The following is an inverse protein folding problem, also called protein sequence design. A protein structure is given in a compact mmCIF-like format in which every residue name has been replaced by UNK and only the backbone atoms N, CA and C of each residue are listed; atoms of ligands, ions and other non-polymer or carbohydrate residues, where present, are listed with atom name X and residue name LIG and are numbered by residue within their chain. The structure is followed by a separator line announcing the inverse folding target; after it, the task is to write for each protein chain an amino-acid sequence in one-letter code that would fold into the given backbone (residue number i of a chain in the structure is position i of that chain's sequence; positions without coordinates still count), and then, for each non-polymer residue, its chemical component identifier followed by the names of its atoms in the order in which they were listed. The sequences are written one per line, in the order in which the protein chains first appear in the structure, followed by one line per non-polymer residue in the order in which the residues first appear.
data_IF_527521499879
#
_entry.id   IF_527521499879
#
_cell.length_a   1.000
_cell.length_b   1.000
_cell.length_c   1.000
_cell.angle_alpha   90.00
_cell.angle_beta   90.00
_cell.angle_gamma   90.00
#
_symmetry.space_group_name_H-M   'P 1'
#
loop_
_entity.id
_entity.type
_entity.pdbx_description
1 polymer ?
#
# COMPACT_ATOMS: atom_id res chain seq x y z
N UNK A 1 12.57 -0.03 -11.40
CA UNK A 1 11.59 0.53 -10.95
C UNK A 1 11.41 -1.29 -10.05
N UNK A 2 11.29 -2.48 -10.22
CA UNK A 2 11.48 -3.84 -10.25
C UNK A 2 12.30 -4.08 -8.64
N UNK A 3 13.56 -3.46 -8.97
CA UNK A 3 14.70 -3.48 -7.85
C UNK A 3 14.18 -3.24 -6.75
N UNK A 4 13.56 -1.75 -6.71
CA UNK A 4 13.00 -1.50 -5.12
C UNK A 4 12.48 -2.56 -4.56
N UNK A 5 11.14 -2.93 -5.04
CA UNK A 5 10.70 -3.68 -4.70
C UNK A 5 11.31 -5.00 -3.99
N UNK A 6 12.11 -5.67 -5.07
CA UNK A 6 12.67 -6.50 -4.64
C UNK A 6 13.91 -6.49 -3.25
N UNK A 7 13.92 -5.32 -3.34
CA UNK A 7 15.15 -4.67 -2.29
C UNK A 7 14.25 -4.47 -0.71
N UNK A 8 12.91 -3.76 -0.83
CA UNK A 8 12.16 -4.26 0.79
C UNK A 8 11.42 -5.34 0.78
N UNK A 9 10.92 -6.06 0.33
CA UNK A 9 11.22 -7.57 0.38
C UNK A 9 11.29 -8.51 0.86
N UNK A 10 13.22 -8.00 0.04
CA UNK A 10 14.66 -8.59 1.03
C UNK A 10 14.28 -8.42 2.82
N UNK A 11 14.34 -6.98 2.73
CA UNK A 11 13.95 -6.42 4.37
C UNK A 11 13.14 -7.30 4.96
N UNK A 12 11.93 -7.20 4.38
CA UNK A 12 10.79 -7.99 5.70
C UNK A 12 10.80 -9.18 6.05
N UNK A 13 11.53 -10.08 4.73
CA UNK A 13 11.22 -11.93 4.67
C UNK A 13 12.99 -12.78 4.39
N UNK A 14 13.91 -11.74 4.68
CA UNK A 14 15.24 -12.35 4.36
C UNK A 14 15.37 -13.70 3.13
N UNK A 15 14.16 -12.84 2.06
CA UNK A 15 14.09 -14.56 0.98
C UNK A 15 14.13 -13.42 -0.07
N UNK A 16 15.45 -14.28 -1.15
CA UNK A 16 15.20 -13.87 -2.32
C UNK A 16 14.42 -13.92 -3.05
N UNK A 17 13.68 -12.77 -3.65
CA UNK A 17 12.49 -12.97 -4.83
C UNK A 17 12.72 -12.91 -6.10
N UNK A 18 12.69 -14.10 -6.74
CA UNK A 18 13.18 -14.53 -7.93
C UNK A 18 12.23 -13.38 -9.08
N UNK A 19 13.48 -13.52 -10.55
CA UNK A 19 13.31 -12.45 -11.16
C UNK A 19 11.95 -13.40 -12.32
N UNK A 20 11.47 -12.41 -13.27
CA UNK A 20 10.54 -13.19 -13.85
C UNK A 20 10.72 -13.64 -14.96
N UNK A 21 12.31 -13.81 -15.26
CA UNK A 21 12.89 -14.79 -15.86
C UNK A 21 12.96 -15.93 -15.26
N UNK A 22 13.54 -16.05 -14.22
CA UNK A 22 13.79 -16.78 -13.24
C UNK A 22 12.95 -17.85 -12.76
N UNK A 23 11.39 -17.42 -12.75
CA UNK A 23 10.26 -17.68 -12.86
C UNK A 23 9.72 -18.51 -14.06
N UNK A 24 9.80 -17.74 -15.57
CA UNK A 24 9.40 -18.64 -16.24
C UNK A 24 10.53 -19.46 -16.41
N UNK A 25 11.56 -19.74 -16.07
CA UNK A 25 12.46 -20.67 -16.44
C UNK A 25 12.35 -21.95 -15.77
N UNK A 26 12.15 -21.57 -14.42
CA UNK A 26 11.47 -22.80 -13.70
C UNK A 26 10.04 -23.45 -13.47
N UNK A 27 9.13 -22.66 -14.19
CA UNK A 27 7.97 -22.99 -13.88
C UNK A 27 7.30 -23.59 -15.35
N UNK A 28 7.48 -22.29 -16.24
CA UNK A 28 7.30 -22.49 -18.06
C UNK A 28 8.18 -23.62 -18.75
N UNK A 29 9.42 -23.48 -18.46
CA UNK A 29 10.26 -23.74 -19.06
C UNK A 29 10.40 -25.63 -18.56
N UNK A 30 9.80 -26.05 -17.38
CA UNK A 30 9.81 -27.63 -16.72
C UNK A 30 8.64 -28.08 -16.86
N UNK A 31 7.33 -27.19 -17.54
CA UNK A 31 6.44 -27.66 -18.07
C UNK A 31 6.47 -28.22 -19.45
N UNK A 32 7.19 -26.94 -20.26
CA UNK A 32 7.70 -27.61 -21.34
C UNK A 32 8.20 -28.42 -22.11
N UNK A 33 9.39 -28.84 -21.12
CA UNK A 33 10.28 -29.77 -21.05
C UNK A 33 9.57 -30.79 -20.70
N UNK A 34 8.19 -31.38 -19.99
CA UNK A 34 7.39 -32.66 -19.75
C UNK A 34 6.52 -32.66 -20.50
N UNK A 35 6.00 -32.11 -21.27
CA UNK A 35 5.17 -32.48 -22.49
C UNK A 35 5.86 -31.74 -23.72
N UNK A 36 6.99 -32.07 -23.61
CA UNK A 36 7.66 -32.06 -25.41
C UNK A 36 7.27 -32.62 -25.96
N UNK A 37 6.52 -33.75 -25.85
CA UNK A 37 6.46 -34.99 -26.82
C UNK A 37 5.47 -35.49 -26.85
N UNK A 38 4.12 -34.63 -25.91
CA UNK A 38 2.97 -34.51 -26.37
C UNK A 38 2.37 -34.23 -27.33
N UNK A 39 0.95 -34.84 -27.70
CA UNK A 39 0.56 -34.78 -29.08
C UNK A 39 -0.51 -33.23 -28.87
N UNK A 40 -0.51 -32.81 -27.56
CA UNK A 40 -1.67 -32.06 -27.22
C UNK A 40 -0.63 -31.57 -25.87
N UNK A 41 -0.25 -30.30 -25.91
CA UNK A 41 0.18 -29.62 -25.00
C UNK A 41 -0.78 -28.75 -24.06
N UNK A 42 -0.34 -29.01 -22.70
CA UNK A 42 -1.34 -27.80 -21.70
C UNK A 42 -1.35 -26.16 -22.28
N UNK A 43 -2.37 -25.69 -21.98
CA UNK A 43 -1.97 -24.28 -21.87
C UNK A 43 -1.63 -23.89 -20.34
N UNK A 44 -0.47 -23.26 -19.95
CA UNK A 44 -0.34 -22.37 -18.82
C UNK A 44 -1.09 -20.82 -18.88
N UNK A 45 -1.44 -21.14 -17.91
CA UNK A 45 -2.39 -19.40 -17.25
C UNK A 45 -1.69 -18.93 -16.17
N UNK A 46 -1.67 -17.99 -15.98
CA UNK A 46 -1.08 -17.31 -15.06
C UNK A 46 -2.01 -16.11 -14.25
N UNK A 47 -1.40 -15.65 -13.11
CA UNK A 47 -2.24 -14.69 -12.31
C UNK A 47 -1.06 -14.54 -11.63
N UNK A 48 -0.49 -13.16 -12.14
CA UNK A 48 0.45 -12.70 -11.41
C UNK A 48 0.32 -11.64 -10.74
N UNK A 49 -0.92 -10.91 -9.98
CA UNK A 49 -1.33 -10.16 -8.67
C UNK A 49 -0.05 -8.93 -8.75
N UNK A 50 0.36 -8.90 -7.48
CA UNK A 50 0.98 -8.06 -7.45
C UNK A 50 2.25 -8.09 -7.62
N UNK A 51 2.82 -8.84 -8.14
CA UNK A 51 3.79 -8.68 -9.05
C UNK A 51 4.13 -7.79 -10.11
N UNK A 52 2.86 -7.92 -10.97
CA UNK A 52 2.65 -6.58 -11.58
C UNK A 52 2.55 -5.25 -10.87
N UNK A 53 1.23 -4.93 -10.46
CA UNK A 53 0.63 -3.74 -9.95
C UNK A 53 1.02 -3.48 -8.54
N UNK A 54 1.95 -3.90 -7.92
CA UNK A 54 2.42 -4.00 -6.51
C UNK A 54 3.19 -3.01 -6.21
N UNK A 55 4.21 -2.47 -7.10
CA UNK A 55 4.92 -1.12 -7.16
C UNK A 55 4.52 -0.09 -7.55
N UNK A 56 3.44 -0.11 -8.54
CA UNK A 56 3.09 1.35 -9.30
C UNK A 56 2.28 2.19 -8.67
N UNK A 57 1.83 2.34 -7.21
CA UNK A 57 1.31 2.85 -6.29
C UNK A 57 1.79 3.28 -5.16
N UNK A 58 1.72 4.54 -4.98
CA UNK A 58 1.95 5.20 -3.28
C UNK A 58 0.77 5.55 -2.77
N UNK A 59 0.98 5.48 -1.52
CA UNK A 59 -0.33 6.34 -0.67
C UNK A 59 0.47 7.52 0.27
N UNK A 60 0.15 8.53 0.44
CA UNK A 60 0.93 9.77 0.76
C UNK A 60 -0.70 10.34 1.96
N UNK A 61 -0.19 10.11 3.08
CA UNK A 61 -0.94 10.27 4.22
C UNK A 61 -0.03 11.09 5.11
N UNK A 62 -0.80 12.54 5.82
CA UNK A 62 -0.61 13.24 6.95
C UNK A 62 -0.74 12.98 8.17
N UNK A 63 0.77 13.07 8.96
CA UNK A 63 0.27 12.98 10.50
C UNK A 63 -0.80 13.65 11.49
N UNK A 64 -1.58 13.97 11.47
CA UNK A 64 -2.58 14.73 12.36
C UNK A 64 -2.88 14.58 13.56
N UNK A 65 -2.15 13.76 14.20
CA UNK A 65 -1.85 14.18 16.13
C UNK A 65 -0.47 12.36 16.27
N UNK A 66 -0.20 13.05 17.10
CA UNK A 66 0.86 12.45 17.86
C UNK A 66 0.34 12.06 19.45
N UNK A 67 0.50 10.70 19.81
CA UNK A 67 -0.25 10.87 21.31
C UNK A 67 0.33 9.82 22.37
N UNK A 68 0.64 9.72 23.26
CA UNK A 68 1.18 8.50 24.33
C UNK A 68 -0.30 7.81 24.57
N UNK A 69 -0.27 6.67 24.26
CA UNK A 69 -1.55 5.41 25.22
C UNK A 69 -0.82 4.38 25.38
N UNK A 70 -1.06 4.29 27.19
CA UNK A 70 -0.29 3.54 28.09
C UNK A 70 1.51 3.28 27.85
N UNK A 71 2.10 4.49 27.62
CA UNK A 71 3.41 4.35 26.85
C UNK A 71 3.67 3.65 25.75
N UNK A 72 2.94 3.86 24.93
CA UNK A 72 3.02 3.51 23.13
C UNK A 72 2.84 5.17 22.83
N UNK A 73 3.46 5.29 21.81
CA UNK A 73 3.62 6.40 21.03
C UNK A 73 2.86 5.61 19.68
N UNK A 74 1.61 6.80 19.68
CA UNK A 74 0.82 6.38 18.27
C UNK A 74 0.41 7.67 17.77
N UNK A 75 1.41 7.58 16.16
CA UNK A 75 0.73 9.07 15.49
C UNK A 75 -0.66 8.27 14.74
N UNK A 76 -1.53 9.25 14.49
CA UNK A 76 -3.00 9.04 13.73
C UNK A 76 -2.34 9.41 12.32
N UNK A 77 -2.88 9.29 11.75
CA UNK A 77 -3.17 9.32 9.67
C UNK A 77 -4.08 9.71 9.23
N UNK A 78 -4.03 10.58 8.20
CA UNK A 78 -5.35 11.16 7.57
C UNK A 78 -5.21 9.53 6.81
N UNK A 79 -5.29 8.18 6.75
CA UNK A 79 -5.44 7.39 5.96
C UNK A 79 -5.80 5.78 6.83
N UNK A 80 -6.11 5.14 6.14
CA UNK A 80 -6.56 3.73 6.43
C UNK A 80 -5.69 2.24 6.38
N UNK A 81 -5.63 1.37 6.97
CA UNK A 81 -4.52 0.29 6.24
C UNK A 81 -5.87 -0.20 5.37
N UNK A 82 -7.16 -0.16 5.00
CA UNK A 82 -7.89 -0.03 4.27
C UNK A 82 -7.15 0.57 2.29
N UNK A 83 -6.29 1.60 3.00
CA UNK A 83 -5.67 2.11 1.83
C UNK A 83 -4.86 1.49 1.09
N UNK A 84 -3.86 0.91 1.96
CA UNK A 84 -2.55 0.18 1.75
C UNK A 84 -2.37 -0.93 1.42
N UNK A 85 -3.48 -1.57 2.49
CA UNK A 85 -3.80 -3.23 2.81
C UNK A 85 -4.73 -3.83 3.29
N UNK A 86 -5.79 -3.41 2.20
CA UNK A 86 -7.35 -4.31 2.14
C UNK A 86 -7.71 -5.49 2.58
N UNK A 87 -6.16 -6.52 2.68
CA UNK A 87 -5.91 -7.91 2.74
C UNK A 87 -5.51 -8.15 4.32
N UNK A 88 -5.76 -6.90 4.74
CA UNK A 88 -5.05 -7.07 6.24
C UNK A 88 -4.00 -7.96 6.41
N UNK A 89 -3.07 -8.36 5.43
CA UNK A 89 -1.91 -9.00 5.86
C UNK A 89 -1.49 -8.32 6.37
N UNK A 90 -0.23 -8.81 7.66
CA UNK A 90 0.35 -7.66 8.60
C UNK A 90 1.36 -7.17 8.59
N UNK A 91 2.17 -7.10 7.28
CA UNK A 91 3.22 -6.96 6.95
C UNK A 91 3.41 -5.30 7.06
N UNK A 92 4.57 -4.33 7.31
CA UNK A 92 4.75 -2.99 7.18
C UNK A 92 5.20 -2.81 5.19
N UNK A 93 4.58 -2.25 4.79
CA UNK A 93 4.97 -1.91 3.35
C UNK A 93 6.22 -0.88 3.45
N UNK A 94 7.03 -0.63 2.65
CA UNK A 94 8.27 0.18 2.81
C UNK A 94 7.49 2.11 3.04
N UNK A 95 8.50 2.64 3.80
CA UNK A 95 7.26 4.22 3.82
C UNK A 95 8.90 5.36 3.82
N UNK A 96 8.50 6.42 3.59
CA UNK A 96 9.50 7.91 3.40
C UNK A 96 8.62 8.39 4.45
N UNK A 97 8.70 8.88 5.36
CA UNK A 97 8.52 9.97 6.01
C UNK A 97 9.31 11.87 5.17
N UNK A 98 8.14 12.78 4.74
CA UNK A 98 8.68 13.86 4.09
C UNK A 98 8.15 14.88 4.99
N UNK A 99 9.05 16.18 5.33
CA UNK A 99 8.36 17.15 6.14
C UNK A 99 9.28 18.42 5.25
N UNK A 100 8.20 19.30 5.38
CA UNK A 100 7.84 20.04 4.61
C UNK A 100 7.99 21.71 5.83
N UNK A 101 7.87 21.26 6.99
CA UNK A 101 7.84 22.16 8.42
C UNK A 101 9.33 22.75 8.81
N UNK A 102 9.81 23.58 9.26
CA UNK A 102 10.83 23.65 10.08
C UNK A 102 10.30 22.98 11.62
N UNK A 103 9.57 22.80 11.88
CA UNK A 103 8.88 22.20 12.97
C UNK A 103 9.99 21.15 14.20
N UNK A 104 10.28 21.03 15.48
CA UNK A 104 10.97 20.44 15.95
C UNK A 104 10.63 18.85 16.02
N UNK A 105 11.22 18.14 14.86
CA UNK A 105 10.71 16.87 15.05
C UNK A 105 10.90 15.77 16.92
N UNK A 106 10.44 14.79 16.89
CA UNK A 106 10.59 14.37 18.09
C UNK A 106 11.59 12.58 17.54
N UNK A 107 12.60 12.30 18.07
CA UNK A 107 13.13 11.17 17.99
C UNK A 107 12.31 9.82 18.53
N UNK A 108 11.37 9.31 17.68
CA UNK A 108 10.84 8.34 18.63
C UNK A 108 11.24 6.43 18.41
N UNK A 109 11.06 5.74 19.02
CA UNK A 109 11.45 4.00 19.23
C UNK A 109 9.55 3.43 19.10
N UNK A 110 10.02 2.43 18.41
CA UNK A 110 8.47 0.99 18.44
C UNK A 110 7.36 2.16 18.02
N UNK A 111 7.13 3.45 17.43
CA UNK A 111 6.07 4.14 17.29
C UNK A 111 4.68 3.49 16.01
N UNK A 112 3.80 3.51 16.09
CA UNK A 112 2.49 2.51 15.16
C UNK A 112 2.34 3.70 14.92
N UNK A 113 1.93 3.95 13.20
CA UNK A 113 0.91 4.55 12.90
C UNK A 113 -0.39 4.11 12.73
N UNK A 114 -1.40 4.45 13.30
CA UNK A 114 -3.04 4.35 13.25
C UNK A 114 -3.66 4.64 12.19
N UNK A 115 -4.60 4.68 11.17
CA UNK A 115 -5.55 4.76 11.30
C UNK A 115 -6.52 5.72 11.52
N UNK A 116 -7.70 6.37 10.78
CA UNK A 116 -8.73 7.12 11.62
C UNK A 116 -9.82 6.72 11.31
N UNK A 117 -9.91 5.60 11.62
CA UNK A 117 -10.72 4.77 11.60
C UNK A 117 -11.29 4.29 13.01
N UNK A 118 -12.38 3.76 13.66
CA UNK A 118 -12.26 3.36 14.88
C UNK A 118 -12.81 1.97 15.10
N UNK A 119 -11.86 1.29 14.08
CA UNK A 119 -11.62 -0.19 13.72
C UNK A 119 -9.97 -0.26 14.54
N UNK A 120 -10.15 -1.59 15.65
CA UNK A 120 -8.74 -1.50 16.65
C UNK A 120 -7.70 -2.06 15.68
N UNK A 121 -7.97 -2.82 14.40
CA UNK A 121 -6.61 -3.28 13.59
C UNK A 121 -6.58 -2.36 12.26
N UNK A 122 -7.05 -1.26 12.39
CA UNK A 122 -6.39 0.19 11.60
C UNK A 122 -5.35 0.88 11.69
N UNK A 123 -3.82 -0.32 11.75
CA UNK A 123 -2.38 0.16 11.92
C UNK A 123 -1.93 -0.27 10.41
N UNK A 124 -1.54 1.16 9.89
CA UNK A 124 -1.12 1.30 8.51
C UNK A 124 0.42 0.85 8.83
N UNK A 125 1.19 1.02 9.61
CA UNK A 125 2.32 0.57 9.86
C UNK A 125 2.88 0.18 11.50
N UNK A 126 3.70 -0.63 12.17
CA UNK A 126 4.03 -0.95 13.70
C UNK A 126 5.73 -0.92 13.90
N UNK A 127 6.00 -0.25 14.84
CA UNK A 127 7.32 -0.25 14.97
C UNK A 127 8.29 0.69 14.08
N UNK A 128 7.57 1.79 14.00
CA UNK A 128 8.73 3.42 13.45
C UNK A 128 9.57 3.35 14.31
N UNK A 129 10.31 3.63 13.79
CA UNK A 129 11.87 3.98 14.60
C UNK A 129 12.59 5.16 13.81
N UNK A 130 12.31 6.69 14.48
CA UNK A 130 12.66 7.68 13.65
C UNK A 130 12.38 9.32 14.10
N UNK A 131 13.01 10.59 13.60
CA UNK A 131 12.48 11.50 13.54
C UNK A 131 10.80 11.61 13.13
N UNK A 132 9.85 12.48 13.69
CA UNK A 132 8.16 12.41 13.60
C UNK A 132 7.92 13.71 14.00
N UNK A 133 6.93 14.72 13.43
CA UNK A 133 6.06 15.70 14.05
C UNK A 133 4.70 15.46 13.48
N UNK A 134 3.47 16.34 14.17
CA UNK A 134 2.68 16.45 13.33
C UNK A 134 2.55 17.07 12.10
N UNK A 135 1.81 17.11 10.64
CA UNK A 135 2.07 17.49 9.52
C UNK A 135 3.09 17.18 8.57
N UNK A 136 3.80 16.16 9.60
CA UNK A 136 4.61 15.29 8.39
C UNK A 136 3.85 14.46 7.39
N UNK A 137 3.98 14.04 6.19
CA UNK A 137 3.80 13.42 5.20
C UNK A 137 4.24 11.82 5.68
N UNK A 138 3.67 10.46 5.82
CA UNK A 138 3.98 9.67 4.97
C UNK A 138 3.64 9.12 4.02
N UNK A 139 4.60 8.26 3.50
CA UNK A 139 4.33 7.75 2.01
C UNK A 139 4.42 6.05 1.89
N UNK A 140 4.08 5.78 1.73
CA UNK A 140 3.51 4.06 1.72
C UNK A 140 3.72 3.44 0.19
N UNK A 141 4.93 2.84 0.28
CA UNK A 141 5.28 2.35 -1.29
C UNK A 141 4.49 1.20 -1.43
N UNK A 142 4.42 0.89 -2.56
CA UNK A 142 4.01 -0.84 -3.03
C UNK A 142 2.78 -1.29 -2.89
N UNK A 143 2.08 -0.20 -3.00
CA UNK A 143 0.25 -0.32 -2.28
C UNK A 143 -0.66 -0.58 -3.18
N UNK A 144 -0.35 -0.87 -4.77
CA UNK A 144 -1.09 -1.10 -5.98
C UNK A 144 -2.10 -2.39 -6.07
N UNK A 145 -1.49 -3.36 -4.94
CA UNK A 145 -2.25 -4.28 -5.35
C UNK A 145 -3.51 -4.91 -4.68
N UNK A 146 -4.51 -4.49 -4.86
CA UNK A 146 -6.19 -4.71 -4.01
C UNK A 146 -6.59 -2.86 -3.30
N UNK A 147 -5.49 -2.23 -3.65
CA UNK A 147 -6.12 -0.97 -2.86
C UNK A 147 -7.03 -0.04 -3.66
N UNK A 148 -7.20 -0.29 -4.72
CA UNK A 148 -8.38 0.76 -5.48
C UNK A 148 -9.63 -0.24 -5.57
N UNK A 149 -9.86 -1.82 -5.60
CA UNK A 149 -10.50 -2.26 -6.06
C UNK A 149 -11.67 -2.59 -4.92
N UNK A 150 -10.77 -3.37 -3.27
CA UNK A 150 -11.03 -3.24 -2.31
C UNK A 150 -11.56 -2.89 -0.81
N UNK A 151 -11.05 -1.14 -1.77
CA UNK A 151 -11.24 -0.53 -0.12
C UNK A 151 -12.20 0.44 -0.16
N UNK A 152 -12.91 -0.01 1.18
CA UNK A 152 -14.15 0.19 1.49
C UNK A 152 -14.33 1.73 1.47
N UNK A 153 -15.53 2.79 1.31
CA UNK A 153 -15.77 4.22 1.73
C UNK A 153 -16.07 4.17 3.22
N UNK A 154 -15.15 3.96 4.21
CA UNK A 154 -15.67 3.56 5.95
C UNK A 154 -15.16 5.21 6.10
N UNK A 155 -16.15 5.53 7.03
CA UNK A 155 -16.13 7.31 7.74
C UNK A 155 -15.00 7.90 6.53
N UNK A 156 -14.78 7.70 5.68
CA UNK A 156 -14.63 9.12 5.03
C UNK A 156 -14.49 8.71 3.04
N UNK A 157 -14.70 9.01 2.55
CA UNK A 157 -15.13 8.80 1.02
C UNK A 157 -13.80 8.62 0.50
N UNK A 158 -13.63 7.78 -0.37
CA UNK A 158 -12.16 6.90 -1.29
C UNK A 158 -11.53 8.75 -1.45
N UNK A 159 -9.81 8.57 -1.76
CA UNK A 159 -9.06 9.83 -1.57
C UNK A 159 -8.83 9.84 -3.29
N UNK A 160 -8.40 10.52 -3.61
CA UNK A 160 -8.06 11.08 -5.09
C UNK A 160 -6.88 9.82 -5.43
N UNK A 161 -6.38 9.88 -7.10
CA UNK A 161 -5.75 9.44 -7.35
C UNK A 161 -5.30 10.16 -8.22
N UNK A 162 -4.05 10.43 -8.31
CA UNK A 162 -2.89 11.28 -9.09
C UNK A 162 -1.74 10.33 -9.68
N UNK A 163 -1.96 10.63 -11.15
CA UNK A 163 -0.59 10.02 -11.99
C UNK A 163 0.75 11.65 -11.60
N UNK A 164 1.51 11.00 -11.43
CA UNK A 164 2.81 11.68 -11.92
C UNK A 164 3.94 11.38 -12.70
N UNK A 165 4.16 11.86 -13.46
CA UNK A 165 5.30 11.89 -15.00
C UNK A 165 5.71 12.72 -15.00
N UNK A 166 7.29 12.41 -14.88
CA UNK A 166 8.47 13.46 -15.58
C UNK A 166 7.94 15.03 -15.17
N UNK A 167 8.07 15.13 -13.88
CA UNK A 167 7.40 16.38 -13.54
C UNK A 167 5.79 17.04 -13.72
N UNK A 168 5.02 16.31 -14.21
CA UNK A 168 3.59 16.75 -14.64
C UNK A 168 2.63 15.85 -13.78
N UNK A 169 1.82 16.42 -13.50
CA UNK A 169 0.36 15.91 -12.35
C UNK A 169 -0.91 16.01 -13.22
N UNK A 170 -1.46 14.46 -12.97
CA UNK A 170 -2.73 14.35 -13.61
C UNK A 170 -3.91 13.76 -12.58
N UNK A 171 -4.86 14.48 -12.30
CA UNK A 171 -5.63 13.94 -11.49
C UNK A 171 -6.78 12.49 -12.55
N UNK A 172 -6.15 11.28 -11.87
CA UNK A 172 -6.89 10.14 -12.63
C UNK A 172 -8.29 10.00 -12.33
N UNK A 173 -8.30 10.02 -11.18
CA UNK A 173 -9.64 9.80 -10.04
C UNK A 173 -9.98 11.00 -9.08
N UNK A 174 -10.80 11.96 -9.12
CA UNK A 174 -11.39 12.63 -8.37
C UNK A 174 -11.93 12.38 -6.35
N UNK A 175 -11.68 12.88 -5.62
CA UNK A 175 -11.75 12.81 -4.33
C UNK A 175 -13.49 12.57 -4.71
N UNK A 176 -14.04 11.28 -4.06
CA UNK A 176 -15.18 11.23 -3.55
C UNK A 176 -15.97 11.38 -2.79
N UNK A 177 -17.12 12.00 -3.19
CA UNK A 177 -17.99 12.81 -2.38
C UNK A 177 -18.86 12.16 -1.88
N UNK A 178 -20.39 12.62 -1.21
CA UNK A 178 -21.14 11.70 -0.02
C UNK A 178 -22.20 11.45 -1.72
N UNK A 179 -22.09 12.24 -2.49
CA UNK A 179 -23.39 12.11 -3.53
C UNK A 179 -22.41 10.53 -4.44
N UNK A 180 -21.46 10.50 -4.19
CA UNK A 180 -21.04 9.21 -5.16
C UNK A 180 -21.12 8.08 -4.45
N UNK A 181 -21.29 7.97 -3.22
CA UNK A 181 -21.80 6.85 -2.24
C UNK A 181 -22.96 6.58 -2.00
N UNK A 182 -23.55 7.79 -2.14
CA UNK A 182 -25.45 7.37 -2.07
C UNK A 182 -26.02 7.67 -3.33
N UNK A 183 -25.76 7.62 -4.42
CA UNK A 183 -26.50 7.94 -5.57
C UNK A 183 -27.44 6.56 -6.24
N UNK A 184 -27.30 5.95 -5.82
CA UNK A 184 -27.94 4.14 -5.79
C UNK A 184 -29.18 4.52 -4.59
N UNK A 185 -28.84 5.12 -4.01
CA UNK A 185 -30.30 4.91 -2.71
C UNK A 185 -31.01 6.32 -3.18
N UNK A 186 -32.33 6.09 -2.86
CA UNK A 186 -33.69 7.08 -2.60
C UNK A 186 -33.90 7.12 -1.52
N UNK A 187 -34.34 8.72 -1.40
CA UNK A 187 -34.50 9.15 -0.24
C UNK A 187 -35.88 9.76 -0.48
N UNK A 188 -37.03 9.02 -0.36
CA UNK A 188 -38.54 9.81 -0.24
C UNK A 188 -38.60 10.39 0.95
N UNK A 189 -38.48 11.70 1.02
CA UNK A 189 -38.45 12.62 1.85
C UNK A 189 -39.72 13.38 1.83
#
# INVERSE_FOLDING_TARGET
MYGKMKDSLKMQFNTRIPTYDEYAQKAAAFIAGHFQNATKRPTLFIEPGSALVGDVMRFAAPVVSIKDIRGKAIATLLGSVYNINPTLNRKNPPITVYSDTPSVRTDYENLDFGGYTCIESDYLYKGYNGPLAVGDIVVFENVGSYSVVLKPPFILPNFPIIEWDNGHTCVVKRKESFDDLFQTYKFDF
#
